data_IF_994096449251
#
_entry.id   IF_994096449251
#
_cell.length_a   1.000
_cell.length_b   1.000
_cell.length_c   1.000
_cell.angle_alpha   90.00
_cell.angle_beta   90.00
_cell.angle_gamma   90.00
#
_symmetry.space_group_name_H-M   'P 1'
#
loop_
_entity.id
_entity.type
_entity.pdbx_description
1 polymer ?
#
# COMPACT_ATOMS: atom_id res chain seq x y z
N UNK A 1 9.60 -7.95 13.87
CA UNK A 1 8.47 -7.19 13.34
C UNK A 1 8.68 -7.14 11.48
N UNK A 2 7.92 -7.91 11.06
CA UNK A 2 8.77 -7.44 9.54
C UNK A 2 6.99 -7.69 8.85
N UNK A 3 5.93 -6.83 8.69
CA UNK A 3 4.43 -7.44 8.51
C UNK A 3 3.57 -6.42 7.48
N UNK A 4 3.89 -4.98 7.27
CA UNK A 4 4.02 -4.22 6.36
C UNK A 4 3.83 -4.12 5.43
N UNK A 5 5.17 -4.45 4.98
CA UNK A 5 5.57 -4.38 3.43
C UNK A 5 5.49 -5.80 2.68
N UNK A 6 5.45 -6.43 3.22
CA UNK A 6 4.72 -7.94 2.65
C UNK A 6 3.30 -7.58 1.96
N UNK A 7 2.30 -6.99 3.03
CA UNK A 7 1.01 -7.06 2.60
C UNK A 7 0.76 -5.61 1.66
N UNK A 8 1.27 -4.69 1.38
CA UNK A 8 1.61 -4.10 0.13
C UNK A 8 1.87 -4.45 -1.31
N UNK A 9 2.88 -5.51 -1.01
CA UNK A 9 3.40 -6.46 -1.71
C UNK A 9 2.44 -7.40 -2.47
N UNK A 10 1.51 -7.52 -1.52
CA UNK A 10 0.54 -8.82 -2.12
C UNK A 10 -0.78 -7.82 -2.43
N UNK A 11 -1.16 -6.67 -2.39
CA UNK A 11 -2.37 -5.91 -2.72
C UNK A 11 -2.18 -5.65 -4.47
N UNK A 12 -0.79 -4.93 -4.38
CA UNK A 12 -0.37 -4.78 -5.42
C UNK A 12 -0.29 -6.35 -6.91
N UNK A 13 0.34 -6.97 -6.17
CA UNK A 13 0.39 -8.39 -7.03
C UNK A 13 -1.23 -8.58 -7.63
N UNK A 14 -2.21 -8.55 -6.52
CA UNK A 14 -3.54 -8.75 -6.50
C UNK A 14 -4.25 -7.37 -7.71
N UNK A 15 -3.52 -6.14 -7.63
CA UNK A 15 -4.49 -5.26 -8.43
C UNK A 15 -3.19 -5.26 -9.85
N UNK A 16 -2.37 -6.21 -9.95
CA UNK A 16 -1.52 -6.22 -11.09
C UNK A 16 -2.22 -7.58 -11.83
N UNK A 17 -2.64 -8.56 -11.00
CA UNK A 17 -2.31 -9.71 -11.70
C UNK A 17 -3.84 -9.41 -11.81
N UNK A 18 -4.73 -8.41 -11.40
CA UNK A 18 -6.33 -8.52 -11.45
C UNK A 18 -6.62 -7.67 -13.17
N UNK A 19 -5.84 -6.68 -13.35
CA UNK A 19 -5.71 -5.81 -14.38
C UNK A 19 -5.05 -6.80 -15.61
N UNK A 20 -4.25 -7.81 -15.65
CA UNK A 20 -3.55 -8.47 -16.51
C UNK A 20 -4.77 -9.72 -16.92
N UNK A 21 -5.67 -10.45 -16.28
CA UNK A 21 -6.73 -10.75 -16.45
C UNK A 21 -8.01 -10.18 -16.81
N UNK A 22 -8.36 -8.75 -16.82
CA UNK A 22 -8.93 -8.22 -17.29
C UNK A 22 -8.28 -7.69 -18.82
N UNK A 23 -6.88 -8.32 -19.37
CA UNK A 23 -7.11 -8.04 -20.09
C UNK A 23 -7.79 -9.07 -21.60
N UNK A 24 -8.14 -10.15 -20.58
CA UNK A 24 -8.96 -11.04 -21.25
C UNK A 24 -10.04 -10.97 -21.66
N UNK A 25 -10.55 -10.60 -22.84
CA UNK A 25 -12.39 -10.68 -23.70
C UNK A 25 -13.52 -10.80 -23.09
N UNK A 26 -14.00 -9.49 -23.27
CA UNK A 26 -15.34 -9.89 -23.52
C UNK A 26 -16.04 -8.57 -24.29
N UNK A 27 -16.09 -8.66 -25.33
CA UNK A 27 -16.23 -6.97 -26.49
C UNK A 27 -17.75 -5.92 -25.56
N UNK A 28 -18.11 -6.30 -24.48
CA UNK A 28 -19.03 -5.14 -23.65
C UNK A 28 -18.09 -4.42 -22.66
N UNK A 29 -16.82 -5.27 -22.42
CA UNK A 29 -15.75 -4.69 -21.35
C UNK A 29 -15.06 -3.81 -21.89
N UNK A 30 -14.60 -4.57 -23.33
CA UNK A 30 -13.83 -3.36 -24.05
C UNK A 30 -14.08 -2.25 -24.45
N UNK A 31 -15.84 -2.11 -24.71
CA UNK A 31 -16.27 -1.09 -25.51
C UNK A 31 -16.32 0.05 -23.90
N UNK A 32 -16.60 -0.25 -22.30
CA UNK A 32 -16.74 0.33 -21.27
C UNK A 32 -15.30 1.22 -21.28
N UNK A 33 -14.15 -0.07 -21.24
CA UNK A 33 -12.88 0.01 -20.96
C UNK A 33 -12.43 1.30 -22.17
N UNK A 34 -13.07 1.76 -23.38
CA UNK A 34 -12.32 2.44 -24.56
C UNK A 34 -13.20 3.74 -24.00
N UNK A 35 -14.71 3.66 -23.74
CA UNK A 35 -14.93 5.09 -23.55
C UNK A 35 -14.86 5.68 -21.78
N UNK A 36 -14.49 4.83 -20.96
CA UNK A 36 -13.58 5.27 -20.18
C UNK A 36 -12.34 5.62 -20.05
N UNK A 37 -11.39 5.78 -20.72
CA UNK A 37 -9.81 5.61 -21.12
C UNK A 37 -9.90 7.21 -22.59
N UNK A 38 -11.13 7.05 -23.21
CA UNK A 38 -10.94 8.58 -24.19
C UNK A 38 -10.85 9.55 -23.77
N UNK A 39 -11.33 10.26 -22.17
CA UNK A 39 -10.81 11.11 -22.19
C UNK A 39 -10.04 11.55 -21.55
N UNK A 40 -8.29 10.04 -21.22
CA UNK A 40 -7.54 10.25 -20.60
C UNK A 40 -6.57 10.77 -21.47
N UNK A 41 -6.29 12.05 -21.27
CA UNK A 41 -5.12 12.53 -22.26
C UNK A 41 -3.91 12.40 -21.52
N UNK A 42 -2.77 12.42 -22.37
CA UNK A 42 -1.61 12.13 -21.50
C UNK A 42 -0.14 12.60 -22.42
N UNK A 43 0.80 13.22 -21.81
CA UNK A 43 1.91 13.52 -22.41
C UNK A 43 3.06 12.47 -22.32
N UNK A 44 3.86 12.92 -23.75
CA UNK A 44 5.43 11.93 -23.93
C UNK A 44 5.70 11.49 -22.71
N UNK A 45 5.49 13.09 -21.75
CA UNK A 45 6.70 12.66 -20.28
C UNK A 45 5.84 11.39 -19.32
N UNK A 46 4.05 11.63 -19.26
CA UNK A 46 3.61 11.04 -18.62
C UNK A 46 3.58 9.35 -19.36
N UNK A 47 3.84 9.31 -20.53
CA UNK A 47 3.73 7.88 -20.94
C UNK A 47 5.40 7.35 -20.57
N UNK A 48 6.35 8.10 -20.92
CA UNK A 48 7.77 7.47 -20.23
C UNK A 48 8.52 7.55 -18.78
N UNK A 49 7.29 8.26 -18.02
CA UNK A 49 7.09 8.19 -16.52
C UNK A 49 6.36 6.70 -15.77
N UNK A 50 5.38 6.08 -16.39
CA UNK A 50 4.54 5.25 -16.52
C UNK A 50 5.62 3.86 -16.59
N UNK A 51 5.92 3.80 -17.93
CA UNK A 51 7.26 3.07 -18.42
C UNK A 51 8.22 2.68 -17.60
N UNK A 52 8.93 3.96 -17.08
CA UNK A 52 9.89 3.68 -15.82
C UNK A 52 9.27 3.54 -14.09
N UNK A 53 8.27 4.10 -14.22
CA UNK A 53 7.70 3.36 -13.13
C UNK A 53 7.49 1.74 -13.03
N UNK A 54 6.77 1.15 -14.29
CA UNK A 54 6.75 -0.25 -14.09
C UNK A 54 7.88 -0.91 -14.65
N UNK A 55 8.90 -0.53 -15.46
CA UNK A 55 10.15 -1.10 -15.23
C UNK A 55 10.85 -1.23 -14.06
N UNK A 56 10.53 -0.22 -12.90
CA UNK A 56 11.43 -0.61 -11.79
C UNK A 56 11.22 -1.26 -10.81
N UNK A 57 9.82 -1.49 -10.88
CA UNK A 57 8.75 -2.72 -10.12
C UNK A 57 9.72 -4.09 -9.92
N UNK A 58 10.55 -4.47 -9.27
CA UNK A 58 11.28 -5.46 -9.58
C UNK A 58 10.28 -6.80 -9.28
N UNK A 59 8.87 -6.97 -8.75
CA UNK A 59 7.98 -7.66 -8.40
C UNK A 59 7.21 -8.02 -10.00
N UNK A 60 6.83 -6.87 -10.36
CA UNK A 60 5.89 -7.17 -11.43
C UNK A 60 7.07 -7.67 -12.79
N UNK A 61 8.36 -7.42 -12.86
CA UNK A 61 9.48 -7.70 -13.92
C UNK A 61 9.82 -9.27 -13.68
N UNK A 62 9.46 -10.00 -12.32
CA UNK A 62 9.58 -11.04 -12.15
C UNK A 62 8.54 -12.10 -12.56
N UNK A 63 7.37 -10.95 -12.26
CA UNK A 63 6.11 -12.47 -12.79
C UNK A 63 6.54 -12.43 -14.29
N UNK A 64 5.91 -11.47 -15.10
CA UNK A 64 6.53 -11.04 -16.44
C UNK A 64 7.32 -12.33 -16.97
N UNK A 65 8.52 -12.37 -16.57
CA UNK A 65 9.91 -12.72 -16.90
C UNK A 65 8.97 -14.71 -16.24
N UNK A 66 8.78 -14.44 -15.34
CA UNK A 66 8.22 -16.30 -15.39
C UNK A 66 6.77 -16.40 -15.95
N UNK A 67 6.17 -15.56 -16.56
CA UNK A 67 5.17 -15.87 -17.48
C UNK A 67 5.56 -16.15 -18.98
N UNK A 68 6.52 -15.43 -18.83
CA UNK A 68 7.16 -15.50 -20.22
C UNK A 68 7.99 -16.63 -20.68
N UNK A 69 8.69 -17.46 -19.52
CA UNK A 69 8.96 -18.74 -19.57
C UNK A 69 8.44 -19.64 -19.73
N UNK A 70 7.01 -19.29 -19.41
CA UNK A 70 5.75 -20.68 -19.16
C UNK A 70 4.96 -20.16 -21.06
N UNK A 71 5.67 -19.43 -21.70
CA UNK A 71 5.01 -19.32 -22.65
C UNK A 71 3.56 -18.10 -22.98
N UNK A 72 3.75 -18.10 -22.23
CA UNK A 72 2.46 -16.28 -22.10
C UNK A 72 3.22 -15.20 -23.28
N UNK A 73 2.12 -14.93 -24.18
CA UNK A 73 2.20 -14.31 -25.23
C UNK A 73 1.62 -12.90 -24.81
N UNK A 74 1.23 -12.35 -24.25
CA UNK A 74 0.38 -11.00 -23.27
C UNK A 74 1.53 -10.66 -22.50
N UNK A 75 2.57 -11.68 -21.87
CA UNK A 75 3.82 -10.92 -21.18
C UNK A 75 4.69 -10.61 -22.02
N UNK A 76 5.04 -11.61 -22.92
CA UNK A 76 5.74 -10.92 -24.11
C UNK A 76 5.90 -9.41 -24.52
N UNK A 77 4.55 -9.11 -25.26
CA UNK A 77 4.03 -8.31 -25.64
C UNK A 77 4.31 -7.12 -24.61
N UNK A 78 3.52 -7.30 -23.89
CA UNK A 78 3.61 -6.12 -22.18
C UNK A 78 5.40 -5.77 -21.86
N UNK A 79 6.22 -6.54 -22.03
CA UNK A 79 7.67 -6.49 -21.74
C UNK A 79 8.26 -5.43 -22.68
N UNK A 80 7.82 -6.24 -24.28
CA UNK A 80 8.02 -5.15 -24.94
C UNK A 80 7.20 -3.71 -25.25
N UNK A 81 6.26 -3.80 -25.19
CA UNK A 81 5.41 -2.43 -24.53
C UNK A 81 6.39 -1.70 -23.62
N UNK A 82 6.66 -2.29 -22.65
CA UNK A 82 7.26 -1.47 -21.70
C UNK A 82 8.82 -0.73 -22.08
N UNK A 83 9.55 -1.79 -22.69
CA UNK A 83 10.82 -1.50 -23.34
C UNK A 83 10.12 -0.15 -24.43
N UNK A 84 9.46 -0.01 -24.96
CA UNK A 84 9.66 0.83 -26.54
C UNK A 84 8.95 2.52 -25.91
N UNK A 85 10.20 3.56 -26.23
CA UNK A 85 10.00 5.21 -26.55
C UNK A 85 8.71 5.52 -26.99
N UNK A 86 8.14 6.09 -26.37
CA UNK A 86 6.46 6.81 -26.83
C UNK A 86 6.84 7.46 -28.40
N UNK A 87 7.98 7.87 -28.89
CA UNK A 87 8.37 8.16 -30.30
C UNK A 87 7.80 6.88 -31.30
N UNK A 88 7.97 5.60 -30.41
CA UNK A 88 7.98 3.98 -31.23
C UNK A 88 6.36 3.49 -31.28
N UNK A 89 5.60 4.43 -29.88
CA UNK A 89 4.92 4.08 -29.36
C UNK A 89 3.44 2.81 -30.08
N UNK A 90 3.13 3.48 -31.62
CA UNK A 90 2.44 2.76 -32.48
C UNK A 90 2.91 1.57 -32.97
N UNK A 91 4.19 1.23 -32.75
CA UNK A 91 5.13 -0.06 -32.78
C UNK A 91 4.64 -1.33 -32.05
N UNK A 92 4.28 -0.72 -31.16
CA UNK A 92 3.66 -1.89 -30.01
C UNK A 92 2.22 -2.74 -30.34
N UNK A 93 1.66 -2.39 -31.48
CA UNK A 93 0.45 -3.06 -31.76
C UNK A 93 -0.67 -3.02 -30.88
N UNK A 94 -0.48 -1.86 -29.43
CA UNK A 94 -1.56 -2.20 -28.79
C UNK A 94 -2.33 -0.66 -29.34
N UNK A 95 -3.80 -0.58 -29.22
CA UNK A 95 -4.66 0.16 -29.06
C UNK A 95 -4.30 1.49 -28.33
N UNK A 96 -4.98 2.99 -28.88
CA UNK A 96 -4.74 4.06 -27.88
C UNK A 96 -5.39 4.01 -27.03
N UNK A 97 -6.31 3.19 -26.13
CA UNK A 97 -6.99 2.87 -25.38
C UNK A 97 -6.77 2.23 -24.61
N UNK A 98 -5.56 1.01 -24.84
CA UNK A 98 -4.67 0.55 -23.73
C UNK A 98 -4.00 1.19 -23.48
N UNK A 99 -2.89 1.90 -24.18
CA UNK A 99 -2.22 2.97 -23.43
C UNK A 99 -2.37 4.23 -22.70
N UNK A 100 -3.88 4.40 -23.00
CA UNK A 100 -4.04 5.20 -21.69
C UNK A 100 -4.52 4.53 -20.37
N UNK A 101 -5.34 3.42 -20.33
CA UNK A 101 -5.68 2.80 -19.57
C UNK A 101 -4.00 2.63 -18.46
N UNK A 102 -3.06 1.88 -19.10
CA UNK A 102 -1.97 1.89 -18.69
C UNK A 102 -1.17 3.18 -17.85
N UNK A 103 -1.68 4.54 -18.32
CA UNK A 103 -1.11 5.59 -18.02
C UNK A 103 -2.29 6.23 -16.51
N UNK A 104 -3.55 6.03 -17.01
CA UNK A 104 -4.54 6.05 -15.67
C UNK A 104 -4.10 4.92 -14.74
N UNK A 105 -3.51 3.49 -14.54
CA UNK A 105 -3.10 2.64 -13.66
C UNK A 105 -2.26 3.36 -12.80
N UNK A 106 -0.70 3.95 -14.06
CA UNK A 106 0.05 4.28 -13.10
C UNK A 106 -0.05 5.83 -12.52
N UNK A 107 -1.08 6.58 -12.92
CA UNK A 107 -1.43 7.44 -11.82
C UNK A 107 -2.26 7.43 -11.05
N UNK A 108 -3.12 6.54 -10.69
CA UNK A 108 -4.05 6.02 -9.74
C UNK A 108 -3.18 5.59 -8.14
N UNK A 109 -1.80 4.10 -9.05
CA UNK A 109 -0.97 4.41 -8.08
C UNK A 109 -0.31 4.89 -7.69
N UNK A 110 0.10 6.00 -8.28
CA UNK A 110 1.05 7.00 -7.80
C UNK A 110 -0.02 8.05 -6.46
N UNK A 111 -1.19 8.02 -6.68
CA UNK A 111 -2.02 9.13 -6.13
C UNK A 111 -2.28 7.77 -4.87
N UNK A 112 -2.88 6.93 -4.76
CA UNK A 112 -2.31 5.52 -3.74
C UNK A 112 -1.43 5.99 -2.89
N UNK A 113 -0.62 5.14 -3.72
CA UNK A 113 0.83 5.67 -2.91
C UNK A 113 1.33 7.14 -1.79
N UNK A 114 0.47 8.24 -2.62
CA UNK A 114 0.96 9.45 -1.63
C UNK A 114 -0.03 9.73 -0.67
N UNK A 115 -1.32 9.12 -0.77
CA UNK A 115 -2.36 8.88 -0.16
C UNK A 115 -1.93 8.19 1.28
N UNK A 116 -1.35 6.75 0.86
CA UNK A 116 -0.61 6.35 2.28
C UNK A 116 0.54 6.50 2.99
N UNK A 117 1.59 7.38 2.07
CA UNK A 117 2.33 8.38 2.60
C UNK A 117 2.03 9.31 3.21
N UNK A 118 1.30 10.20 3.07
CA UNK A 118 0.34 11.37 4.14
C UNK A 118 -0.39 10.67 5.61
N UNK A 119 -0.97 9.50 5.43
CA UNK A 119 -1.31 8.26 6.44
C UNK A 119 -0.54 8.21 7.29
N UNK A 120 0.95 7.53 6.76
CA UNK A 120 1.98 7.14 7.75
C UNK A 120 2.65 8.33 8.45
N UNK A 121 2.70 9.66 7.84
CA UNK A 121 3.46 10.92 8.26
C UNK A 121 2.05 11.36 9.21
N UNK A 122 1.21 11.40 9.31
CA UNK A 122 0.25 11.45 10.22
C UNK A 122 0.37 10.45 11.57
N UNK A 123 0.34 9.32 10.92
CA UNK A 123 0.68 8.22 12.20
C UNK A 123 1.56 8.22 12.64
N UNK A 124 2.86 8.53 12.35
CA UNK A 124 4.33 9.22 12.98
C UNK A 124 4.46 10.54 13.79
N UNK A 125 3.38 11.42 13.49
CA UNK A 125 3.35 12.35 14.25
C UNK A 125 2.40 12.10 15.32
N UNK A 126 1.30 11.11 15.27
CA UNK A 126 0.72 10.99 16.96
C UNK A 126 1.71 10.15 17.14
N UNK A 127 2.33 9.19 16.35
CA UNK A 127 3.36 7.95 17.71
C UNK A 127 4.42 9.28 18.36
N UNK A 128 4.49 10.50 17.44
CA UNK A 128 5.45 11.46 18.29
C UNK A 128 4.58 12.26 19.34
N UNK A 129 3.65 12.50 19.62
CA UNK A 129 2.76 12.63 20.46
C UNK A 129 2.42 12.32 21.34
N UNK A 130 2.21 11.13 21.22
CA UNK A 130 2.22 10.15 21.91
C UNK A 130 3.14 9.55 22.80
N UNK A 131 4.32 9.67 22.42
CA UNK A 131 5.69 9.11 23.05
C UNK A 131 5.60 10.12 24.03
N UNK A 132 6.04 9.60 25.15
CA UNK A 132 5.62 9.92 26.78
C UNK A 132 6.17 11.57 27.13
N UNK A 133 5.23 12.34 26.72
CA UNK A 133 4.98 13.72 27.51
C UNK A 133 5.08 13.62 28.95
N UNK A 134 4.94 12.81 29.57
CA UNK A 134 4.26 12.66 31.40
C UNK A 134 5.64 12.10 32.42
N UNK A 135 5.91 12.83 32.49
CA UNK A 135 6.27 13.26 34.63
C UNK A 135 5.29 13.05 35.12
N UNK A 136 4.34 12.91 34.39
CA UNK A 136 2.63 12.75 35.24
C UNK A 136 2.98 10.99 35.00
N UNK A 137 2.89 10.17 34.29
CA UNK A 137 2.85 8.88 34.15
C UNK A 137 4.07 7.92 35.53
N UNK A 138 5.06 9.35 35.64
CA UNK A 138 5.85 8.39 36.84
C UNK A 138 5.35 8.69 37.89
N UNK A 139 4.66 9.39 38.18
CA UNK A 139 4.07 9.64 39.72
C UNK A 139 3.06 8.36 39.91
N UNK A 140 2.66 8.55 38.94
CA UNK A 140 1.25 7.32 38.91
C UNK A 140 2.14 6.14 39.28
N UNK A 141 3.13 6.10 37.93
CA UNK A 141 4.31 4.48 38.33
C UNK A 141 4.79 4.37 39.98
N UNK A 142 4.82 5.51 40.52
CA UNK A 142 5.27 5.49 41.53
C UNK A 142 4.52 5.23 42.85
N UNK A 143 3.69 5.60 42.96
CA UNK A 143 1.77 5.59 43.35
C UNK A 143 1.54 3.91 43.46
N UNK A 144 1.37 3.44 42.09
CA UNK A 144 1.35 1.79 42.25
C UNK A 144 2.57 0.91 42.61
N UNK A 145 3.59 1.53 42.31
CA UNK A 145 5.13 0.28 42.84
C UNK A 145 4.45 0.65 44.73
N UNK A 146 4.18 2.11 44.90
CA UNK A 146 4.35 2.11 46.06
C UNK A 146 3.06 1.19 47.29
N UNK A 147 1.87 0.68 46.64
CA UNK A 147 0.71 0.53 46.60
C UNK A 147 0.98 -1.30 46.49
N UNK A 148 1.76 -1.92 45.80
CA UNK A 148 2.20 -3.34 45.52
C UNK A 148 3.29 -3.72 46.19
N UNK A 149 4.24 -2.57 47.03
CA UNK A 149 4.93 -3.05 48.16
C UNK A 149 3.84 -2.91 49.34
N UNK A 150 2.73 -2.32 49.27
CA UNK A 150 2.50 -2.43 50.99
C UNK A 150 1.53 -3.83 50.63
N UNK A 151 0.64 -4.37 49.18
CA UNK A 151 0.49 -5.38 49.60
C UNK A 151 1.23 -6.86 49.96
N UNK A 152 2.86 -6.62 49.04
CA UNK A 152 3.15 -7.45 48.89
C UNK A 152 4.02 -7.90 50.55
N UNK A 153 3.98 -6.68 51.56
CA UNK A 153 4.49 -6.74 52.61
C UNK A 153 3.07 -6.92 53.75
N UNK A 154 1.92 -7.72 53.14
CA UNK A 154 0.99 -7.71 53.90
C UNK A 154 0.39 -6.75 54.87
N UNK A 155 0.89 -5.46 54.67
CA UNK A 155 0.75 -4.34 55.71
C UNK A 155 -0.96 -3.64 55.31
N UNK A 156 -1.21 -3.92 53.98
CA UNK A 156 -2.54 -3.16 53.57
C UNK A 156 -3.92 -3.77 54.87
N UNK A 157 -3.63 -4.87 55.30
CA UNK A 157 -4.97 -5.41 56.32
C UNK A 157 -4.48 -4.66 57.23
N UNK A 158 -3.50 -3.95 57.78
CA UNK A 158 -3.36 -3.27 59.23
C UNK A 158 -4.22 -1.85 59.39
N UNK A 159 -4.31 -1.51 58.04
CA UNK A 159 -4.89 0.37 57.87
C UNK A 159 -6.52 0.21 57.58
N UNK A 160 -6.95 -0.80 56.91
CA UNK A 160 -8.17 -1.24 56.30
C UNK A 160 -9.26 -1.22 57.67
N UNK A 161 -9.84 -0.46 58.63
CA UNK A 161 -11.01 0.04 59.75
C UNK A 161 -11.99 -0.44 58.67
N UNK A 162 -12.99 -1.80 58.24
CA UNK A 162 -14.00 -1.95 57.74
C UNK A 162 -15.15 -0.60 58.42
N UNK A 163 -16.02 0.32 57.53
CA UNK A 163 -16.85 1.05 58.47
C UNK A 163 -18.05 0.06 58.99
N UNK A 164 -17.87 -1.36 58.52
CA UNK A 164 -19.47 -2.25 59.04
C UNK A 164 -18.94 -3.04 60.64
N UNK A 165 -17.83 -2.96 61.28
CA UNK A 165 -17.77 -3.67 62.26
C UNK A 165 -17.95 -2.84 63.13
N UNK A 166 -19.67 -4.06 63.79
CA UNK A 166 -20.04 -2.98 65.04
C UNK A 166 -19.38 -3.22 66.50
N UNK A 167 -19.35 -2.14 67.08
CA UNK A 167 -18.61 -2.12 68.69
C UNK A 167 -19.14 -2.72 69.61
#
# INVERSE_FOLDING_TARGET
MSKPRVMILIVFALIVVSVIIYFVSTTYKARIARQMFDTVAYTEEDYELMRAYFNSDTALQRVLNENIRAGDSASVHMKKFLSTSYQFRDTTRLQEWEIKGMIHSYRVSIDVLRKFAAIDSKLKELEGSIAPKNADDSAAQQQLDSLRKLVNEGKLAKEYKSPLDPQ
#
